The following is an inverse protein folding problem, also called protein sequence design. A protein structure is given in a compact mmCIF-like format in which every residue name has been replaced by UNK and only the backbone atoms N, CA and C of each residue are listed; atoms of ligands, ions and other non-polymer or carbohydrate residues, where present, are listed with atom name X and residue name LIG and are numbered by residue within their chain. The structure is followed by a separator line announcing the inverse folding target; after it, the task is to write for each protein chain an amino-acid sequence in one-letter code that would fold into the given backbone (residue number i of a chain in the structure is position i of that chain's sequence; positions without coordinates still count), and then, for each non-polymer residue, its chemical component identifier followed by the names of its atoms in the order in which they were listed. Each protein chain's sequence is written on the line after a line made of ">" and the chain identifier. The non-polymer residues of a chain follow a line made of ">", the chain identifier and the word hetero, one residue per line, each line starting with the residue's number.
data_IF_794047071330
#
_entry.id   IF_794047071330
#
_cell.length_a   1.000
_cell.length_b   1.000
_cell.length_c   1.000
_cell.angle_alpha   90.00
_cell.angle_beta   90.00
_cell.angle_gamma   90.00
#
_symmetry.space_group_name_H-M   'P 1'
#
loop_
_entity.id
_entity.type
_entity.pdbx_description
1 polymer ?
#
# COMPACT_ATOMS: atom_id res chain seq x y z
N UNK A 1 -1.79 14.75 16.32
CA UNK A 1 -2.13 13.10 15.88
C UNK A 1 -0.33 13.26 15.37
N UNK A 2 -0.11 11.97 15.87
CA UNK A 2 1.43 11.73 15.88
C UNK A 2 1.44 10.27 14.29
N UNK A 3 2.01 10.95 13.55
CA UNK A 3 2.15 9.71 12.30
C UNK A 3 3.41 9.26 12.35
N UNK A 4 3.94 8.23 12.66
CA UNK A 4 5.14 7.42 11.96
C UNK A 4 5.13 6.96 10.63
N UNK A 5 6.08 7.66 9.83
CA UNK A 5 6.05 7.40 8.04
C UNK A 5 7.66 6.47 8.40
N UNK A 6 7.69 5.45 7.91
CA UNK A 6 9.01 4.47 7.90
C UNK A 6 8.81 4.11 6.25
N UNK A 7 9.45 4.00 5.67
CA UNK A 7 10.30 4.05 4.17
C UNK A 7 11.22 2.79 4.14
N UNK A 8 11.04 1.99 3.10
CA UNK A 8 12.04 0.57 3.08
C UNK A 8 12.48 0.70 1.57
N UNK A 9 14.37 0.67 1.77
CA UNK A 9 14.80 0.81 0.67
C UNK A 9 14.72 -0.73 0.21
N UNK A 10 14.39 -1.03 -1.49
CA UNK A 10 13.84 -2.18 -1.82
C UNK A 10 15.51 -2.36 -2.55
N UNK A 11 15.95 -3.77 -1.81
CA UNK A 11 17.37 -4.34 -1.93
C UNK A 11 17.02 -5.30 -3.25
N UNK A 12 18.16 -5.59 -4.29
CA UNK A 12 17.77 -6.81 -5.54
C UNK A 12 16.51 -6.39 -6.60
N UNK A 13 15.93 -7.41 -6.61
CA UNK A 13 14.64 -7.38 -7.92
C UNK A 13 13.81 -7.22 -7.21
N UNK A 14 13.31 -5.90 -7.12
CA UNK A 14 11.90 -5.80 -7.05
C UNK A 14 10.34 -6.30 -7.22
N UNK A 15 10.04 -7.32 -6.72
CA UNK A 15 9.08 -8.48 -6.71
C UNK A 15 8.00 -7.77 -5.95
N UNK A 16 6.98 -7.65 -5.46
CA UNK A 16 5.63 -6.66 -4.87
C UNK A 16 5.46 -8.27 -3.95
N UNK A 17 5.25 -9.47 -4.53
CA UNK A 17 5.22 -10.53 -3.32
C UNK A 17 6.22 -10.67 -2.69
N UNK A 18 7.53 -10.50 -2.54
CA UNK A 18 8.64 -10.65 -1.35
C UNK A 18 8.46 -9.06 -0.56
N UNK A 19 8.31 -8.38 -1.24
CA UNK A 19 8.51 -7.26 -0.05
C UNK A 19 7.17 -6.83 0.93
N UNK A 20 5.83 -7.48 0.01
CA UNK A 20 4.86 -8.05 1.24
C UNK A 20 5.25 -8.98 2.23
N UNK A 21 5.60 -10.09 1.70
CA UNK A 21 6.03 -11.38 2.44
C UNK A 21 6.74 -10.40 3.39
N UNK A 22 7.85 -10.42 3.38
CA UNK A 22 9.16 -9.61 4.30
C UNK A 22 8.47 -8.33 5.13
N UNK A 23 8.01 -6.91 4.42
CA UNK A 23 7.90 -5.99 5.06
C UNK A 23 6.55 -5.90 5.96
N UNK A 24 5.48 -6.49 5.15
CA UNK A 24 3.97 -6.76 5.36
C UNK A 24 3.97 -7.19 6.75
N UNK A 25 4.36 -8.38 6.61
CA UNK A 25 4.76 -9.27 8.53
C UNK A 25 5.60 -8.40 8.93
N UNK A 26 6.47 -8.07 8.94
CA UNK A 26 7.04 -7.35 10.06
C UNK A 26 6.64 -5.86 10.63
N UNK A 27 5.85 -5.47 9.87
CA UNK A 27 5.55 -3.84 10.36
C UNK A 27 3.77 -3.73 10.08
N UNK A 28 3.23 -4.72 9.03
CA UNK A 28 1.32 -4.52 9.66
C UNK A 28 0.83 -5.87 10.45
N UNK A 29 1.83 -6.26 10.68
CA UNK A 29 1.07 -7.73 11.83
C UNK A 29 1.68 -7.05 12.86
N UNK A 30 1.05 -7.99 14.27
CA UNK A 30 0.99 -7.55 15.71
C UNK A 30 2.73 -7.66 15.75
N UNK A 31 3.48 -8.56 14.90
CA UNK A 31 4.67 -8.95 14.77
C UNK A 31 5.79 -7.70 14.54
N UNK A 32 5.40 -6.67 14.33
CA UNK A 32 6.00 -5.12 14.38
C UNK A 32 6.06 -4.45 15.60
N UNK A 33 5.62 -4.92 16.60
CA UNK A 33 5.62 -4.11 18.17
C UNK A 33 4.53 -3.22 18.04
N UNK A 34 4.99 -1.99 18.99
CA UNK A 34 3.84 -1.24 19.59
C UNK A 34 2.80 -0.40 19.29
N UNK A 35 3.23 -0.27 17.61
CA UNK A 35 2.26 0.44 16.56
C UNK A 35 1.47 -0.53 15.76
N UNK A 36 2.04 -1.69 15.65
CA UNK A 36 1.11 -2.78 14.84
C UNK A 36 0.17 -3.68 15.45
N UNK A 37 -0.38 -3.23 16.78
CA UNK A 37 -1.14 -3.50 17.88
C UNK A 37 -2.95 -3.38 17.01
N UNK A 38 -3.22 -4.06 17.50
CA UNK A 38 -5.13 -4.53 16.83
C UNK A 38 -5.78 -2.99 17.24
N UNK A 39 -6.17 -2.44 16.55
CA UNK A 39 -6.94 -1.23 16.94
C UNK A 39 -6.25 0.04 16.62
N UNK A 40 -5.06 -0.14 15.81
CA UNK A 40 -4.42 1.24 15.14
C UNK A 40 -4.42 1.19 13.70
N UNK A 41 -5.46 2.16 12.85
CA UNK A 41 -5.42 2.37 11.59
C UNK A 41 -4.31 2.44 10.77
N UNK A 42 -3.73 1.25 10.22
CA UNK A 42 -2.09 1.51 9.19
C UNK A 42 -2.53 2.04 7.56
N UNK A 43 -1.79 2.48 7.03
CA UNK A 43 -1.47 2.86 5.31
C UNK A 43 -0.31 2.01 4.81
N UNK A 44 -0.47 1.19 3.84
CA UNK A 44 0.83 1.09 3.40
C UNK A 44 0.66 1.77 1.68
N UNK A 45 1.43 2.52 1.45
CA UNK A 45 1.67 3.17 0.23
C UNK A 45 2.86 2.52 -0.58
N UNK A 46 2.37 1.72 -2.09
CA UNK A 46 3.00 1.20 -2.78
C UNK A 46 3.50 2.14 -3.73
N UNK A 47 3.94 2.44 -3.95
CA UNK A 47 4.76 3.18 -5.35
C UNK A 47 5.76 2.54 -6.76
N UNK A 48 5.33 2.51 -7.55
CA UNK A 48 6.15 1.54 -8.40
C UNK A 48 6.08 1.85 -9.60
N UNK A 49 7.34 1.86 -10.43
CA UNK A 49 6.84 2.71 -12.41
C UNK A 49 7.01 1.29 -13.05
N UNK A 50 6.76 0.21 -12.81
CA UNK A 50 6.33 -1.50 -13.53
C UNK A 50 6.40 -2.13 -12.68
N UNK A 51 5.05 -3.23 -12.95
CA UNK A 51 4.71 -4.18 -12.47
C UNK A 51 4.04 -5.05 -13.34
N UNK A 52 4.37 -6.21 -13.17
CA UNK A 52 4.21 -7.49 -13.51
C UNK A 52 2.92 -8.24 -13.12
N UNK A 53 1.75 -8.73 -13.95
CA UNK A 53 0.79 -9.14 -13.43
C UNK A 53 0.69 -9.84 -12.84
N UNK A 54 1.62 -11.03 -13.33
CA UNK A 54 1.72 -12.16 -12.56
C UNK A 54 1.82 -12.17 -10.84
N UNK A 55 3.05 -11.15 -10.82
CA UNK A 55 3.89 -10.81 -8.97
C UNK A 55 2.16 -10.07 -8.80
N UNK A 56 1.48 -8.93 -9.36
CA UNK A 56 0.85 -7.78 -8.95
C UNK A 56 -0.62 -9.11 -8.19
N UNK A 57 -0.76 -10.23 -8.57
CA UNK A 57 -1.99 -11.05 -8.64
C UNK A 57 -1.40 -12.39 -7.03
N UNK A 58 -0.17 -12.00 -6.85
CA UNK A 58 0.51 -13.20 -5.91
C UNK A 58 0.55 -12.12 -4.95
N UNK A 59 1.15 -10.48 -5.10
CA UNK A 59 0.62 -9.20 -3.92
C UNK A 59 -0.62 -8.99 -3.48
N UNK A 60 -1.60 -9.21 -4.61
CA UNK A 60 -3.10 -8.83 -4.47
C UNK A 60 -3.10 -9.96 -2.82
N UNK A 61 -3.73 -11.15 -3.64
CA UNK A 61 -3.94 -12.24 -2.56
C UNK A 61 -3.22 -12.23 -0.91
N UNK A 62 -1.74 -11.96 -0.71
CA UNK A 62 -1.07 -11.88 0.35
C UNK A 62 -1.53 -10.17 1.35
N UNK A 63 -2.11 -9.01 -0.17
CA UNK A 63 -2.49 -8.07 0.91
C UNK A 63 -3.62 -7.82 1.52
N UNK A 64 -4.54 -9.11 0.88
CA UNK A 64 -5.77 -9.46 1.15
C UNK A 64 -5.78 -9.86 2.69
N UNK A 65 -4.66 -10.51 2.70
CA UNK A 65 -5.00 -11.33 4.35
C UNK A 65 -4.34 -10.04 5.22
N UNK A 66 -3.62 -8.42 5.05
CA UNK A 66 -4.19 -7.72 5.92
C UNK A 66 -4.93 -7.54 6.61
N UNK A 67 -5.43 -7.42 8.00
CA UNK A 67 -6.23 -6.62 8.54
C UNK A 67 -6.40 -5.08 9.05
N UNK A 68 -6.98 -4.48 8.65
CA UNK A 68 -7.01 -2.80 9.71
C UNK A 68 -6.11 -2.07 8.71
N UNK A 69 -5.93 -2.53 7.29
CA UNK A 69 -4.47 -2.01 6.64
C UNK A 69 -4.90 -1.24 5.91
N UNK A 70 -5.23 -0.31 5.22
CA UNK A 70 -5.60 0.35 3.85
C UNK A 70 -4.19 0.50 2.80
N UNK A 71 -4.49 0.19 1.99
CA UNK A 71 -3.26 -0.39 0.60
C UNK A 71 -3.36 0.84 -0.49
N UNK A 72 -2.66 1.92 -0.95
CA UNK A 72 -2.98 2.99 -2.07
C UNK A 72 -2.02 2.73 -2.56
N UNK A 73 -2.02 2.72 -4.13
CA UNK A 73 -0.91 1.93 -4.94
C UNK A 73 -0.87 3.28 -5.82
N UNK A 74 0.50 3.20 -6.40
CA UNK A 74 0.76 4.58 -7.08
C UNK A 74 1.48 4.13 -7.98
N UNK A 75 1.10 3.87 -9.56
CA UNK A 75 1.42 3.52 -10.92
C UNK A 75 2.08 4.97 -10.99
N UNK A 76 3.63 4.36 -11.29
CA UNK A 76 4.34 5.76 -12.25
C UNK A 76 4.61 5.45 -13.57
N UNK A 77 3.90 5.73 -14.47
CA UNK A 77 3.84 5.13 -16.03
C UNK A 77 4.50 6.08 -16.79
N UNK A 78 4.27 6.48 -18.07
CA UNK A 78 4.86 7.32 -19.41
C UNK A 78 3.28 7.38 -19.73
N UNK A 79 2.50 6.72 -19.77
CA UNK A 79 0.83 7.16 -20.00
C UNK A 79 -0.04 6.77 -19.13
N UNK A 80 -0.43 7.47 -18.74
CA UNK A 80 -1.93 7.65 -17.28
C UNK A 80 -2.69 6.66 -18.26
N UNK A 81 -2.69 5.07 -17.78
CA UNK A 81 -4.26 4.90 -17.97
C UNK A 81 -5.20 5.10 -17.24
N UNK A 82 -6.89 4.54 -18.00
CA UNK A 82 -7.96 4.21 -16.82
C UNK A 82 -8.30 3.62 -16.19
N UNK A 83 -6.96 2.27 -15.82
CA UNK A 83 -6.88 1.49 -15.01
C UNK A 83 -5.63 1.28 -14.73
N UNK A 84 -5.40 1.42 -13.49
CA UNK A 84 -3.84 1.41 -12.61
C UNK A 84 -3.26 -0.21 -12.96
N UNK A 85 -1.97 -0.64 -13.62
CA UNK A 85 -1.96 -2.16 -13.20
C UNK A 85 -1.68 -2.55 -11.54
N UNK A 86 -1.57 -1.40 -10.46
CA UNK A 86 -1.50 -2.43 -9.32
C UNK A 86 -2.90 -1.73 -8.72
N UNK A 87 -3.96 -1.26 -9.32
CA UNK A 87 -5.27 -1.72 -8.67
C UNK A 87 -5.51 -2.76 -8.10
N UNK A 88 -5.27 -4.31 -8.37
CA UNK A 88 -5.39 -5.52 -7.70
C UNK A 88 -5.59 -5.54 -6.21
N UNK A 89 -4.11 -5.20 -5.96
CA UNK A 89 -2.90 -4.62 -4.85
C UNK A 89 -3.97 -3.61 -3.97
N UNK A 90 -4.58 -2.77 -4.26
CA UNK A 90 -5.08 -1.77 -3.72
C UNK A 90 -6.43 -2.21 -2.85
N UNK A 91 -6.45 -1.01 -1.99
CA UNK A 91 -8.23 -1.64 -0.85
C UNK A 91 -8.92 -1.22 -2.31
N UNK A 92 -9.22 -0.55 -2.99
CA UNK A 92 -10.13 -0.37 -3.59
C UNK A 92 -9.83 0.47 -5.14
N UNK A 93 -11.13 0.91 -6.00
CA UNK A 93 -10.58 1.68 -7.26
C UNK A 93 -10.10 2.79 -6.77
N UNK A 94 -10.52 3.80 -5.80
CA UNK A 94 -10.17 5.01 -5.28
C UNK A 94 -8.77 5.23 -4.01
N UNK A 95 -8.03 3.68 -3.95
CA UNK A 95 -6.79 3.70 -3.56
C UNK A 95 -5.38 3.75 -4.63
N UNK A 96 -6.18 3.33 -6.22
CA UNK A 96 -5.18 3.25 -7.09
C UNK A 96 -5.10 4.37 -8.07
N UNK A 97 -3.85 5.08 -7.98
CA UNK A 97 -3.68 6.26 -8.48
C UNK A 97 -2.65 5.58 -9.67
N UNK A 98 -2.39 6.87 -10.68
CA UNK A 98 -1.44 6.58 -11.81
C UNK A 98 -1.03 8.19 -11.92
N UNK A 99 0.16 7.85 -12.26
CA UNK A 99 1.00 9.25 -12.64
C UNK A 99 2.02 9.53 -13.68
N UNK A 100 2.70 10.25 -14.16
CA UNK A 100 4.01 10.50 -14.70
C UNK A 100 4.71 11.14 -13.58
N UNK A 101 6.07 10.43 -13.69
CA UNK A 101 7.44 11.01 -12.35
C UNK A 101 7.51 12.49 -12.19
N UNK A 102 7.22 13.16 -13.53
CA UNK A 102 7.20 14.86 -13.39
C UNK A 102 6.29 15.46 -12.60
N UNK A 103 4.76 14.37 -12.69
CA UNK A 103 3.70 15.25 -12.08
C UNK A 103 3.18 14.38 -10.56
N UNK A 104 4.27 13.63 -10.33
CA UNK A 104 3.95 12.58 -9.14
C UNK A 104 3.33 13.41 -7.75
N UNK A 105 4.17 15.14 -7.58
CA UNK A 105 3.77 15.63 -6.63
C UNK A 105 1.97 16.23 -6.66
N UNK A 106 1.80 16.25 -7.71
CA UNK A 106 0.21 16.65 -8.23
C UNK A 106 -0.69 15.51 -7.58
N UNK A 107 -0.37 13.94 -7.22
CA UNK A 107 -1.23 13.59 -6.32
C UNK A 107 -1.19 13.37 -4.39
N UNK A 108 -0.69 14.06 -4.52
CA UNK A 108 -0.28 14.22 -2.84
C UNK A 108 -1.32 14.30 -1.97
N UNK A 109 -2.20 15.60 -2.46
CA UNK A 109 -3.87 16.00 -1.89
C UNK A 109 -4.74 14.93 -2.02
N UNK A 110 -4.87 13.67 -3.17
CA UNK A 110 -6.01 12.67 -3.31
C UNK A 110 -5.17 11.35 -2.70
N UNK A 111 -4.13 11.22 -2.39
CA UNK A 111 -3.35 10.35 -1.77
C UNK A 111 -3.67 10.79 0.06
N UNK A 112 -3.74 12.19 -0.09
CA UNK A 112 -3.74 11.88 1.33
C UNK A 112 -5.49 11.86 1.89
N UNK A 113 -6.23 12.36 1.28
CA UNK A 113 -7.43 12.35 1.62
C UNK A 113 -8.26 10.76 1.30
N UNK A 114 -6.86 9.84 0.25
CA UNK A 114 -7.64 8.52 0.41
C UNK A 114 -6.93 7.92 1.62
N UNK A 115 -5.55 8.18 2.00
CA UNK A 115 -5.18 7.96 3.62
C UNK A 115 -5.85 7.90 4.79
N UNK A 116 -7.10 9.43 4.79
CA UNK A 116 -7.63 9.72 5.66
C UNK A 116 -8.87 8.88 5.61
N UNK A 117 -9.29 7.87 4.58
CA UNK A 117 -10.59 7.67 4.43
C UNK A 117 -10.10 5.75 5.05
N UNK A 118 -9.28 5.73 6.16
CA UNK A 118 -8.89 4.14 6.75
C UNK A 118 -10.18 3.35 7.02
N UNK A 119 -9.90 2.06 6.70
CA UNK A 119 -11.59 1.52 7.59
C UNK A 119 -11.29 1.62 9.05
N UNK A 120 -12.93 0.88 9.58
CA UNK A 120 -12.96 1.15 11.20
C UNK A 120 -12.29 0.17 11.62
N UNK A 121 -11.42 0.57 13.21
CA UNK A 121 -10.37 -0.20 13.41
C UNK A 121 -10.81 -1.32 13.80
N UNK A 122 -9.97 -2.66 13.01
CA UNK A 122 -10.38 -3.72 13.87
C UNK A 122 -10.89 -3.86 15.55
N UNK A 123 -12.14 -4.52 15.67
CA UNK A 123 -12.20 -5.01 17.20
C UNK A 123 -11.07 -5.59 17.68
N UNK A 124 -11.01 -4.86 18.84
CA UNK A 124 -10.44 -5.61 20.20
C UNK A 124 -10.74 -6.88 20.42
N UNK A 125 -10.09 -8.04 20.13
CA UNK A 125 -10.46 -8.97 21.04
C UNK A 125 -9.72 -9.15 21.74
N UNK A 126 -10.77 -8.71 22.90
CA UNK A 126 -10.36 -8.93 24.24
C UNK A 126 -11.00 -10.23 24.92
#
# INVERSE_FOLDING_TARGET
>A
MNTIVQAWPIQGTPNLTSLLTTYGQQYLTAAGGQNARDGIPKTLIILSASADPSDVNSAAAIAKGYQGVTIITIGIEPNVASSTPLQPISSGTGFAFSAILNNLASLVPQVVSAACMQPPAPPLNI
#
